data_IF_209824424620
#
_entry.id   IF_209824424620
#
_cell.length_a   1.000
_cell.length_b   1.000
_cell.length_c   1.000
_cell.angle_alpha   90.00
_cell.angle_beta   90.00
_cell.angle_gamma   90.00
#
_symmetry.space_group_name_H-M   'P 1'
#
loop_
_entity.id
_entity.type
_entity.pdbx_description
1 polymer ?
#
# COMPACT_ATOMS: atom_id res chain seq x y z
N UNK A 1 16.44 -55.10 -0.71
CA UNK A 1 17.13 -53.98 -1.41
C UNK A 1 16.58 -52.77 -0.35
N UNK A 2 17.11 -51.79 0.03
CA UNK A 2 17.01 -50.72 0.84
C UNK A 2 16.59 -49.91 0.25
N UNK A 3 15.66 -48.65 0.87
CA UNK A 3 15.09 -47.37 0.69
C UNK A 3 16.20 -46.81 -0.57
N UNK A 4 17.23 -47.17 0.32
CA UNK A 4 18.30 -46.23 -0.92
C UNK A 4 18.74 -46.29 -2.28
N UNK A 5 18.41 -47.61 -2.84
CA UNK A 5 18.50 -48.42 -4.00
C UNK A 5 17.07 -47.59 -5.18
N UNK A 6 16.08 -47.47 -4.05
CA UNK A 6 14.66 -46.62 -4.96
C UNK A 6 15.29 -45.05 -4.88
N UNK A 7 16.03 -44.39 -4.30
CA UNK A 7 16.29 -43.23 -4.23
C UNK A 7 16.95 -43.01 -5.47
N UNK A 8 17.95 -44.04 -6.03
CA UNK A 8 19.09 -44.11 -6.87
C UNK A 8 18.51 -43.79 -8.51
N UNK A 9 17.03 -44.94 -8.49
CA UNK A 9 16.33 -45.34 -9.26
C UNK A 9 15.95 -44.34 -9.74
N UNK A 10 15.35 -43.67 -8.79
CA UNK A 10 14.14 -42.39 -9.11
C UNK A 10 14.96 -41.74 -9.37
N UNK A 11 16.30 -41.00 -9.44
CA UNK A 11 17.94 -40.09 -9.69
C UNK A 11 17.59 -40.51 -11.24
N UNK A 12 18.06 -41.85 -11.43
CA UNK A 12 18.07 -41.74 -12.75
C UNK A 12 17.88 -42.21 -13.93
N UNK A 13 15.97 -41.48 -13.53
CA UNK A 13 15.03 -41.96 -14.24
C UNK A 13 14.72 -40.10 -15.02
N UNK A 14 15.58 -38.75 -14.77
CA UNK A 14 15.20 -38.04 -15.59
C UNK A 14 15.66 -37.61 -16.76
N UNK A 15 15.27 -37.86 -17.88
CA UNK A 15 15.68 -37.57 -18.95
C UNK A 15 17.00 -36.48 -19.41
N UNK A 16 18.00 -36.68 -19.92
CA UNK A 16 18.87 -35.71 -20.91
C UNK A 16 17.83 -34.71 -21.44
N UNK A 17 17.35 -33.66 -21.04
CA UNK A 17 16.72 -32.46 -21.57
C UNK A 17 17.70 -31.72 -21.30
N UNK A 18 18.65 -31.73 -22.63
CA UNK A 18 19.41 -30.69 -23.21
C UNK A 18 18.24 -29.16 -23.41
N UNK A 19 17.96 -28.74 -22.71
CA UNK A 19 16.97 -27.73 -21.83
C UNK A 19 18.01 -26.47 -22.76
N UNK A 20 17.62 -26.32 -24.11
CA UNK A 20 17.89 -25.11 -25.03
C UNK A 20 17.90 -24.26 -23.59
N UNK A 21 18.81 -22.73 -23.24
CA UNK A 21 18.82 -21.66 -22.87
C UNK A 21 17.30 -20.89 -23.83
N UNK A 22 16.24 -21.05 -22.88
CA UNK A 22 15.32 -20.24 -23.51
C UNK A 22 15.82 -18.86 -23.47
N UNK A 23 16.23 -18.34 -24.77
CA UNK A 23 16.63 -16.38 -24.58
C UNK A 23 15.68 -15.83 -23.91
N UNK A 24 15.02 -15.82 -22.30
CA UNK A 24 14.51 -14.68 -21.64
C UNK A 24 14.77 -13.46 -22.53
N UNK A 25 13.77 -13.17 -24.00
CA UNK A 25 14.14 -11.54 -24.02
C UNK A 25 14.50 -10.94 -23.28
N UNK A 26 15.66 -9.95 -23.17
CA UNK A 26 16.00 -8.78 -22.32
C UNK A 26 14.27 -7.91 -22.37
N UNK A 27 13.87 -8.32 -21.31
CA UNK A 27 12.73 -7.66 -21.05
C UNK A 27 13.49 -6.19 -20.16
N UNK A 28 13.50 -5.07 -21.11
CA UNK A 28 13.76 -3.46 -21.32
C UNK A 28 13.56 -3.33 -19.42
N UNK A 29 14.29 -3.74 -18.77
CA UNK A 29 14.10 -3.11 -17.09
C UNK A 29 13.88 -1.78 -16.98
N UNK A 30 12.65 -2.02 -16.68
CA UNK A 30 12.31 -0.52 -15.91
C UNK A 30 12.97 0.58 -15.28
N UNK A 31 13.33 1.95 -15.73
CA UNK A 31 14.09 2.62 -14.76
C UNK A 31 12.85 2.90 -13.07
N UNK A 32 13.85 3.38 -12.61
CA UNK A 32 13.26 3.61 -11.08
C UNK A 32 12.06 4.24 -11.43
N UNK A 33 12.09 5.33 -12.25
CA UNK A 33 11.14 6.42 -12.30
C UNK A 33 9.69 6.30 -13.27
N UNK A 34 10.08 5.35 -13.95
CA UNK A 34 8.75 4.56 -14.92
C UNK A 34 8.55 3.56 -13.50
N UNK A 35 9.21 2.84 -12.98
CA UNK A 35 8.38 2.70 -11.57
C UNK A 35 7.38 3.42 -10.83
N UNK A 36 8.04 4.03 -10.27
CA UNK A 36 7.20 5.33 -9.50
C UNK A 36 6.12 5.67 -9.96
N UNK A 37 5.98 5.76 -11.42
CA UNK A 37 5.11 6.13 -12.63
C UNK A 37 3.98 5.33 -12.23
N UNK A 38 4.64 4.33 -12.93
CA UNK A 38 3.58 2.98 -12.64
C UNK A 38 3.07 2.72 -11.86
N UNK A 39 3.50 2.85 -10.32
CA UNK A 39 3.30 3.01 -8.91
C UNK A 39 1.90 3.97 -8.63
N UNK A 40 2.02 5.29 -9.02
CA UNK A 40 1.35 6.51 -9.43
C UNK A 40 0.12 6.14 -9.60
N UNK A 41 0.31 6.07 -11.31
CA UNK A 41 -0.83 5.19 -12.16
C UNK A 41 -1.76 3.97 -11.72
N UNK A 42 -1.29 3.12 -10.92
CA UNK A 42 -1.95 1.90 -10.64
C UNK A 42 -2.27 2.39 -9.02
N UNK A 43 -2.07 2.85 -8.14
CA UNK A 43 -1.82 2.71 -6.85
C UNK A 43 -2.45 4.21 -5.98
N UNK A 44 -2.92 5.40 -7.22
CA UNK A 44 -2.97 7.06 -7.07
C UNK A 44 -1.90 7.32 -5.94
N UNK A 45 -0.93 6.60 -5.92
CA UNK A 45 -0.23 7.13 -5.02
C UNK A 45 1.61 6.14 -5.02
N UNK A 46 2.34 7.02 -5.09
CA UNK A 46 3.99 6.22 -4.25
C UNK A 46 3.77 5.96 -3.14
N UNK A 47 3.57 5.16 -2.51
CA UNK A 47 4.22 4.90 -1.35
C UNK A 47 5.91 5.56 -0.63
N UNK A 48 6.17 6.05 0.55
CA UNK A 48 7.82 6.56 0.54
C UNK A 48 8.80 5.09 0.43
N UNK A 49 8.39 4.71 0.98
CA UNK A 49 9.28 3.60 1.11
C UNK A 49 9.36 2.98 -0.14
N UNK A 50 9.10 2.74 -1.12
CA UNK A 50 9.09 2.75 -2.67
C UNK A 50 9.56 2.88 -3.58
N UNK A 51 9.82 4.49 -3.23
CA UNK A 51 10.74 5.15 -3.54
C UNK A 51 12.55 5.09 -3.63
N UNK A 52 12.75 4.09 -2.50
CA UNK A 52 14.12 3.58 -2.57
C UNK A 52 14.25 2.51 -2.58
N UNK A 53 13.29 1.27 -2.56
CA UNK A 53 12.93 0.50 -3.05
C UNK A 53 13.02 0.31 -4.90
N UNK A 54 12.51 1.02 -5.15
CA UNK A 54 12.57 1.36 -6.70
C UNK A 54 13.54 1.44 -7.07
N UNK A 55 14.66 2.27 -6.72
CA UNK A 55 16.17 2.17 -6.46
C UNK A 55 17.28 1.27 -6.83
N UNK A 56 16.82 0.34 -6.26
CA UNK A 56 17.05 -0.92 -6.13
C UNK A 56 16.90 -2.08 -7.05
N UNK A 57 15.15 -1.97 -7.03
CA UNK A 57 14.31 -3.17 -7.76
C UNK A 57 13.12 -2.28 -8.24
N UNK A 58 13.13 -1.79 -9.62
CA UNK A 58 12.26 -1.66 -9.93
C UNK A 58 10.89 -2.60 -9.92
N UNK A 59 11.44 -3.62 -10.28
CA UNK A 59 10.43 -4.98 -11.00
C UNK A 59 9.42 -5.13 -9.58
N UNK A 60 10.07 -4.64 -7.98
CA UNK A 60 9.47 -4.85 -6.88
C UNK A 60 8.03 -4.01 -6.51
N UNK A 61 8.65 -2.81 -7.26
CA UNK A 61 7.57 -1.84 -7.77
C UNK A 61 6.29 -2.37 -7.81
N UNK A 62 6.55 -2.52 -9.38
CA UNK A 62 5.65 -2.55 -10.29
C UNK A 62 4.71 -4.23 -9.85
N UNK A 63 5.53 -5.11 -9.23
CA UNK A 63 4.94 -6.32 -8.56
C UNK A 63 4.02 -5.97 -7.69
N UNK A 64 4.45 -5.19 -6.51
CA UNK A 64 3.77 -4.62 -5.39
C UNK A 64 2.44 -4.00 -6.15
N UNK A 65 2.80 -2.83 -6.75
CA UNK A 65 1.72 -2.31 -7.61
C UNK A 65 0.33 -3.02 -8.62
N UNK A 66 0.75 -4.15 -8.97
CA UNK A 66 0.05 -5.00 -9.70
C UNK A 66 -0.92 -5.91 -8.31
N UNK A 67 -0.50 -6.65 -7.64
CA UNK A 67 -1.14 -7.04 -6.32
C UNK A 67 -1.89 -5.90 -5.95
N UNK A 68 -1.43 -4.69 -5.52
CA UNK A 68 -2.20 -3.91 -4.56
C UNK A 68 -3.65 -3.34 -5.32
N UNK A 69 -3.27 -3.05 -6.54
CA UNK A 69 -4.34 -2.70 -7.55
C UNK A 69 -5.51 -4.00 -8.13
N UNK A 70 -5.38 -5.35 -7.56
CA UNK A 70 -6.04 -6.05 -7.81
C UNK A 70 -7.34 -6.23 -6.64
N UNK A 71 -6.93 -5.73 -5.26
CA UNK A 71 -7.86 -4.90 -4.29
C UNK A 71 -8.51 -4.16 -4.55
N UNK A 72 -7.74 -3.10 -5.04
CA UNK A 72 -7.96 -1.30 -5.02
C UNK A 72 -8.83 -0.65 -6.06
N UNK A 73 -8.73 -1.98 -7.98
CA UNK A 73 -9.99 -1.36 -8.53
C UNK A 73 -11.04 -1.33 -8.54
N UNK A 74 -11.96 -0.95 -9.13
CA UNK A 74 -13.14 -0.85 -9.29
C UNK A 74 -13.91 -2.75 -9.39
N UNK A 75 -14.91 -2.37 -8.78
CA UNK A 75 -15.52 -3.96 -8.63
C UNK A 75 -16.68 -3.67 -8.30
N UNK A 76 -17.78 -4.07 -7.02
CA UNK A 76 -18.71 -4.16 -6.60
C UNK A 76 -18.95 -3.33 -5.89
N UNK A 77 -17.93 -2.93 -5.05
CA UNK A 77 -17.19 -1.23 -4.62
C UNK A 77 -16.09 -0.20 -5.65
N UNK A 78 -16.81 0.62 -5.73
CA UNK A 78 -16.05 1.85 -6.67
C UNK A 78 -14.21 1.76 -5.48
N UNK A 79 -13.23 2.25 -5.93
CA UNK A 79 -11.99 2.47 -5.98
C UNK A 79 -12.50 3.68 -4.63
N UNK A 80 -12.96 4.81 -4.72
CA UNK A 80 -13.50 5.91 -4.10
C UNK A 80 -13.91 5.19 -2.88
N UNK A 81 -15.06 4.54 -2.76
CA UNK A 81 -15.64 4.14 -1.46
C UNK A 81 -14.54 3.40 -0.53
N UNK A 82 -13.88 2.05 -1.42
CA UNK A 82 -12.90 1.25 -0.65
C UNK A 82 -11.72 2.53 -0.02
N UNK A 83 -11.38 3.51 -0.29
CA UNK A 83 -10.36 4.25 0.01
C UNK A 83 -10.66 4.78 1.53
N UNK A 84 -12.09 5.02 0.99
CA UNK A 84 -12.79 6.28 2.39
C UNK A 84 -13.32 4.88 3.18
N UNK A 85 -13.32 3.59 3.23
CA UNK A 85 -13.16 2.79 3.72
C UNK A 85 -12.10 2.01 4.36
N UNK A 86 -10.97 2.23 3.98
CA UNK A 86 -9.45 1.94 4.73
C UNK A 86 -8.64 2.79 5.65
N UNK A 87 -9.17 4.18 4.92
CA UNK A 87 -8.46 5.47 5.48
C UNK A 87 -9.29 5.72 6.73
N UNK A 88 -10.69 5.25 6.92
CA UNK A 88 -11.57 5.16 8.21
C UNK A 88 -10.83 4.11 9.19
N UNK A 89 -10.89 2.93 8.77
CA UNK A 89 -9.88 2.39 9.40
C UNK A 89 -8.28 2.65 10.12
N UNK A 90 -7.87 3.39 9.37
CA UNK A 90 -6.68 3.88 9.24
C UNK A 90 -7.19 5.39 10.72
N UNK A 91 -7.86 5.87 10.58
CA UNK A 91 -8.68 6.40 12.02
C UNK A 91 -8.45 5.78 13.20
N UNK A 92 -9.57 4.47 12.80
CA UNK A 92 -9.96 4.00 14.01
C UNK A 92 -8.66 2.93 14.58
N UNK A 93 -7.72 2.59 13.63
CA UNK A 93 -6.57 2.11 14.13
C UNK A 93 -5.30 2.89 14.51
N UNK A 94 -5.72 4.45 14.08
CA UNK A 94 -4.51 5.39 14.78
C UNK A 94 -3.34 5.22 14.27
N UNK A 95 -3.60 4.74 12.90
CA UNK A 95 -2.27 4.50 12.00
C UNK A 95 -2.07 5.63 11.11
N UNK A 96 -0.75 6.36 11.86
CA UNK A 96 -0.54 7.29 10.63
C UNK A 96 0.19 6.68 9.49
N UNK A 97 0.31 5.39 8.71
CA UNK A 97 0.08 5.41 7.54
C UNK A 97 -0.31 5.01 6.80
N UNK A 98 -1.93 4.57 7.62
CA UNK A 98 -3.13 4.05 7.02
C UNK A 98 -4.00 5.30 6.37
N UNK A 99 -3.76 6.45 7.59
CA UNK A 99 -4.66 7.64 6.93
C UNK A 99 -4.16 8.44 5.55
N UNK A 100 -3.37 7.53 5.02
CA UNK A 100 -2.12 8.20 4.05
C UNK A 100 -3.54 8.39 2.85
N UNK A 101 -4.48 7.21 2.57
CA UNK A 101 -5.77 6.60 2.04
C UNK A 101 -6.60 7.66 1.51
N UNK A 102 -6.33 9.01 2.11
CA UNK A 102 -7.47 10.20 1.90
C UNK A 102 -6.79 10.68 0.32
N UNK A 103 -5.31 10.64 -0.18
CA UNK A 103 -4.93 10.92 -1.29
C UNK A 103 -4.95 10.00 -2.47
N UNK A 104 -5.31 8.46 -2.34
CA UNK A 104 -6.35 8.05 -3.72
C UNK A 104 -7.71 8.51 -3.48
N UNK A 105 -8.40 8.70 -2.18
CA UNK A 105 -9.69 8.60 -2.26
C UNK A 105 -10.03 10.13 -2.90
N UNK A 106 -9.19 11.15 -2.67
CA UNK A 106 -9.42 12.54 -3.47
C UNK A 106 -9.31 12.17 -4.49
N UNK A 107 -7.93 11.50 -5.38
CA UNK A 107 -8.21 11.32 -6.71
C UNK A 107 -8.88 10.43 -7.34
N UNK A 108 -9.48 9.31 -6.75
CA UNK A 108 -10.85 8.68 -7.26
C UNK A 108 -11.90 9.44 -6.81
N UNK A 109 -11.49 10.90 -6.59
CA UNK A 109 -12.95 11.56 -7.17
C UNK A 109 -13.60 11.54 -5.60
N UNK A 110 -13.37 11.59 -4.51
CA UNK A 110 -13.85 12.28 -3.18
C UNK A 110 -13.94 13.55 -2.84
N UNK A 111 -15.10 13.57 -2.48
CA UNK A 111 -14.77 15.37 -1.99
C UNK A 111 -14.53 15.49 -0.37
N UNK A 112 -14.58 16.41 0.47
CA UNK A 112 -13.74 16.58 1.70
C UNK A 112 -15.17 16.15 2.62
N UNK A 113 -15.97 16.69 2.21
CA UNK A 113 -17.01 16.16 2.87
C UNK A 113 -17.67 14.35 3.23
N UNK A 114 -17.45 13.98 1.73
CA UNK A 114 -17.23 12.20 1.79
C UNK A 114 -15.66 11.55 3.25
N UNK A 115 -14.81 12.40 2.55
CA UNK A 115 -13.66 12.41 3.70
C UNK A 115 -13.73 12.43 5.16
N UNK A 116 -14.55 13.43 5.52
CA UNK A 116 -15.25 13.99 6.48
C UNK A 116 -16.35 13.00 7.62
N UNK A 117 -17.25 12.73 6.64
CA UNK A 117 -18.08 11.64 7.07
C UNK A 117 -17.59 10.00 7.67
N UNK A 118 -16.74 9.51 6.68
CA UNK A 118 -15.65 8.26 6.83
C UNK A 118 -14.86 8.84 7.68
N UNK A 119 -14.52 9.47 8.02
CA UNK A 119 -13.04 9.92 9.16
C UNK A 119 -13.88 10.02 10.68
N UNK A 120 -15.09 10.45 10.84
CA UNK A 120 -16.30 10.31 11.59
C UNK A 120 -16.45 8.94 11.99
N UNK A 121 -16.89 8.40 11.01
CA UNK A 121 -17.09 6.75 11.01
C UNK A 121 -16.33 6.13 12.03
N UNK A 122 -15.06 6.39 10.95
CA UNK A 122 -13.30 6.06 11.91
C UNK A 122 -13.21 6.07 12.82
N UNK A 123 -13.95 7.36 13.89
CA UNK A 123 -13.55 7.97 15.34
C UNK A 123 -14.26 6.72 16.09
N UNK A 124 -15.42 6.79 15.61
CA UNK A 124 -16.68 5.99 16.49
C UNK A 124 -16.17 4.59 16.14
N UNK A 125 -15.88 4.18 15.48
CA UNK A 125 -15.16 2.58 15.56
C UNK A 125 -13.59 2.24 16.20
N UNK A 126 -13.07 3.51 16.53
CA UNK A 126 -12.05 3.15 17.41
C UNK A 126 -12.55 3.09 18.97
N UNK A 127 -13.66 3.12 18.95
CA UNK A 127 -14.56 2.78 20.54
C UNK A 127 -13.75 3.78 21.67
N UNK A 128 -14.54 3.25 22.90
CA UNK A 128 -13.94 3.64 24.07
C UNK A 128 -13.16 2.49 24.86
N UNK A 129 -11.98 2.77 25.26
CA UNK A 129 -11.03 1.98 25.61
C UNK A 129 -10.03 2.04 27.14
N UNK A 130 -10.67 1.92 27.89
CA UNK A 130 -10.10 2.14 29.33
C UNK A 130 -8.55 1.69 29.03
N UNK A 131 -7.81 2.71 29.97
CA UNK A 131 -6.32 2.57 30.24
C UNK A 131 -6.19 2.72 28.09
N UNK A 132 -6.33 2.96 27.34
CA UNK A 132 -5.94 2.84 25.87
C UNK A 132 -6.53 4.72 25.35
N UNK A 133 -6.12 4.29 24.01
CA UNK A 133 -6.08 5.77 22.85
C UNK A 133 -7.56 5.94 22.74
N UNK A 134 -8.57 5.26 21.98
CA UNK A 134 -9.72 5.28 22.03
C UNK A 134 -10.01 6.67 20.95
N UNK A 135 -11.34 6.78 21.20
CA UNK A 135 -12.02 8.02 20.21
C UNK A 135 -11.39 9.47 20.73
N UNK A 136 -10.98 9.83 22.12
CA UNK A 136 -10.12 10.91 22.00
C UNK A 136 -9.21 11.13 21.30
N UNK A 137 -8.16 10.47 20.75
CA UNK A 137 -6.58 9.95 20.24
C UNK A 137 -7.11 9.91 18.38
N UNK A 138 -8.41 9.22 18.28
CA UNK A 138 -8.67 8.91 16.87
C UNK A 138 -9.49 10.45 16.45
N UNK A 139 -9.93 11.35 16.84
CA UNK A 139 -9.98 12.38 16.39
C UNK A 139 -9.01 13.08 16.14
N UNK A 140 -7.56 12.92 16.95
CA UNK A 140 -6.77 13.84 16.14
C UNK A 140 -6.23 12.81 14.57
N UNK A 141 -6.61 12.00 14.74
CA UNK A 141 -6.04 11.41 13.03
C UNK A 141 -7.83 11.74 12.02
N UNK A 142 -8.44 11.95 12.36
CA UNK A 142 -10.01 12.52 12.11
C UNK A 142 -10.02 13.65 11.14
N UNK A 143 -9.57 15.19 12.14
CA UNK A 143 -9.06 16.25 11.63
C UNK A 143 -8.21 16.07 10.79
N UNK A 144 -6.66 15.44 10.97
CA UNK A 144 -5.87 15.56 9.95
C UNK A 144 -5.98 14.67 8.76
N UNK A 145 -7.32 13.81 8.57
CA UNK A 145 -7.61 13.23 7.41
C UNK A 145 -8.60 14.69 6.31
N UNK A 146 -9.28 15.16 7.15
CA UNK A 146 -9.69 16.63 6.95
C UNK A 146 -9.16 17.65 6.22
N UNK A 147 -8.02 18.05 7.28
CA UNK A 147 -6.84 18.80 7.11
C UNK A 147 -6.23 18.57 5.57
N UNK A 148 -5.65 17.12 5.46
CA UNK A 148 -5.02 16.68 4.58
C UNK A 148 -6.15 16.87 3.03
N UNK A 149 -7.13 16.80 3.28
CA UNK A 149 -8.44 16.79 2.29
C UNK A 149 -8.28 17.98 1.64
N UNK A 150 -8.36 19.24 2.37
CA UNK A 150 -8.78 20.12 1.81
C UNK A 150 -7.19 20.81 0.93
N UNK A 151 -6.35 20.21 1.93
CA UNK A 151 -5.31 20.97 1.58
C UNK A 151 -4.66 19.71 -0.12
N UNK A 152 -4.75 19.09 -0.36
CA UNK A 152 -4.89 18.19 -1.37
C UNK A 152 -6.07 19.25 -2.58
N UNK A 153 -7.31 19.19 -2.22
CA UNK A 153 -7.96 19.74 -3.18
C UNK A 153 -7.39 21.03 -3.97
N UNK A 154 -7.04 21.95 -2.12
CA UNK A 154 -6.38 23.58 -2.94
C UNK A 154 -5.12 23.55 -3.92
N UNK A 155 -4.69 21.95 -3.93
CA UNK A 155 -2.75 22.01 -4.65
C UNK A 155 -1.94 22.43 -3.18
N UNK A 156 -2.58 22.79 -2.35
CA UNK A 156 -1.36 23.06 -1.46
C UNK A 156 -0.35 22.00 -1.37
N UNK A 157 0.52 22.41 -0.66
CA UNK A 157 1.36 21.29 -0.45
C UNK A 157 1.23 20.46 0.80
N UNK A 158 1.40 19.28 1.07
CA UNK A 158 0.44 18.47 2.13
C UNK A 158 1.95 17.56 2.84
N UNK A 159 1.69 17.42 3.63
CA UNK A 159 3.20 16.10 4.50
C UNK A 159 2.17 15.36 5.36
N UNK A 160 1.70 14.25 4.69
CA UNK A 160 1.33 13.35 5.51
C UNK A 160 1.57 12.79 6.54
N UNK A 161 3.19 12.54 7.34
CA UNK A 161 3.56 12.13 8.32
C UNK A 161 5.05 12.76 8.38
N UNK A 162 5.36 13.04 8.84
CA UNK A 162 6.69 13.54 9.35
C UNK A 162 7.95 12.81 8.76
N UNK A 163 8.77 12.51 8.32
CA UNK A 163 10.21 11.37 8.69
C UNK A 163 10.33 10.90 9.76
N UNK A 164 9.98 9.86 9.59
CA UNK A 164 10.61 9.05 11.12
C UNK A 164 11.56 9.45 12.17
N UNK A 165 11.65 10.48 12.85
CA UNK A 165 13.14 10.57 13.84
C UNK A 165 13.34 9.12 14.66
N UNK A 166 14.21 8.65 14.22
CA UNK A 166 15.17 7.98 15.16
C UNK A 166 15.88 8.25 16.58
N UNK A 167 15.56 8.85 17.25
CA UNK A 167 16.01 9.43 18.19
C UNK A 167 15.59 9.18 19.24
N UNK A 168 14.49 8.34 19.73
CA UNK A 168 13.66 7.52 20.81
C UNK A 168 13.30 6.38 20.47
N UNK A 169 13.93 5.08 21.05
CA UNK A 169 13.42 3.85 20.68
C UNK A 169 12.45 3.05 21.02
N UNK A 170 11.25 4.07 20.89
CA UNK A 170 9.69 3.59 21.41
C UNK A 170 9.00 3.76 19.98
N UNK A 171 8.53 2.60 19.70
CA UNK A 171 7.29 3.01 18.82
C UNK A 171 5.57 2.62 19.06
#
# INVERSE_FOLDING_TARGET
>A
MGILDSFKRFLALRPDSNEKEVGMSEEKKMSPDEANQYMEEKMLFTPRMFKIINQLNPEAGKTFADFYNAFWKDGALSRKVKELIFMAGGVAYMSPRCIVHVLPAIKAGATVEEVFEAAAIGCLLAGFVPNGPGIPYAFEYAVKCVELAQKIQKGEEWEYLPPPKFDHGIY
#
